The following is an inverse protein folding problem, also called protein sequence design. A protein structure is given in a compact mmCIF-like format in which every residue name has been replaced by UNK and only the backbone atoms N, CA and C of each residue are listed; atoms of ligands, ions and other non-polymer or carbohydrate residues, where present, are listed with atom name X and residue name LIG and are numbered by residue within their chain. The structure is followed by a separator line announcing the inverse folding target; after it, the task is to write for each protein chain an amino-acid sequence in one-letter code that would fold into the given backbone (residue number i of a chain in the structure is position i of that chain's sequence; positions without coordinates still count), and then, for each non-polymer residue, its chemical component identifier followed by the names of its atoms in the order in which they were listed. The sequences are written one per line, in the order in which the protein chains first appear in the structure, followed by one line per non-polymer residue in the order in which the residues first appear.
data_IF_140504334928
#
_entry.id   IF_140504334928
#
_cell.length_a   1.000
_cell.length_b   1.000
_cell.length_c   1.000
_cell.angle_alpha   90.00
_cell.angle_beta   90.00
_cell.angle_gamma   90.00
#
_symmetry.space_group_name_H-M   'P 1'
#
loop_
_entity.id
_entity.type
_entity.pdbx_description
1 polymer ?
#
# COMPACT_ATOMS: atom_id res chain seq x y z
N UNK A 1 -24.84 -17.16 47.08
CA UNK A 1 -24.20 -18.38 45.37
C UNK A 1 -24.22 -17.73 44.31
N UNK A 2 -24.76 -16.53 44.10
CA UNK A 2 -25.37 -15.46 43.00
C UNK A 2 -23.94 -14.87 42.59
N UNK A 3 -23.06 -14.50 43.81
CA UNK A 3 -22.02 -13.34 43.90
C UNK A 3 -20.90 -14.20 43.14
N UNK A 4 -20.44 -15.45 43.26
CA UNK A 4 -19.49 -16.14 43.37
C UNK A 4 -19.20 -16.73 41.84
N UNK A 5 -20.41 -16.46 40.80
CA UNK A 5 -20.16 -16.61 39.16
C UNK A 5 -19.52 -14.92 38.60
N UNK A 6 -20.04 -14.34 39.20
CA UNK A 6 -19.69 -12.98 38.89
C UNK A 6 -18.19 -12.76 38.64
N UNK A 7 -17.31 -13.04 39.94
CA UNK A 7 -16.05 -13.02 40.04
C UNK A 7 -15.11 -13.62 39.22
N UNK A 8 -15.61 -15.22 39.10
CA UNK A 8 -15.15 -15.82 37.92
C UNK A 8 -14.74 -15.18 36.46
N UNK A 9 -15.78 -14.61 35.94
CA UNK A 9 -15.71 -14.09 34.89
C UNK A 9 -14.71 -12.97 34.29
N UNK A 10 -14.48 -12.13 35.97
CA UNK A 10 -13.80 -11.12 35.49
C UNK A 10 -12.23 -11.39 35.31
N UNK A 11 -12.12 -12.58 36.13
CA UNK A 11 -10.70 -13.16 35.95
C UNK A 11 -10.32 -13.60 35.10
N UNK A 12 -10.85 -13.98 34.05
CA UNK A 12 -10.74 -14.82 32.74
C UNK A 12 -10.32 -13.23 31.77
N UNK A 13 -11.35 -12.58 31.85
CA UNK A 13 -10.64 -11.25 31.07
C UNK A 13 -9.67 -10.74 31.02
N UNK A 14 -8.83 -10.49 32.22
CA UNK A 14 -7.82 -9.67 33.27
C UNK A 14 -6.66 -10.97 32.92
N UNK A 15 -6.70 -12.42 32.80
CA UNK A 15 -5.80 -13.37 32.42
C UNK A 15 -5.84 -13.90 30.69
N UNK A 16 -6.21 -13.36 29.89
CA UNK A 16 -6.32 -13.27 28.49
C UNK A 16 -5.26 -12.47 28.09
N UNK A 17 -4.18 -13.41 28.37
CA UNK A 17 -2.60 -13.35 27.83
C UNK A 17 -2.70 -12.51 26.45
N UNK A 18 -2.12 -11.83 26.56
CA UNK A 18 -1.95 -10.65 25.62
C UNK A 18 0.05 -11.61 25.53
N UNK A 19 -0.01 -12.73 24.52
CA UNK A 19 1.29 -13.00 24.10
C UNK A 19 1.99 -11.86 23.42
N UNK A 20 2.93 -11.28 24.58
CA UNK A 20 4.00 -10.45 23.65
C UNK A 20 4.85 -11.01 22.71
N UNK A 21 4.60 -11.07 21.40
CA UNK A 21 5.18 -11.74 20.43
C UNK A 21 6.89 -11.10 20.98
N UNK A 22 7.49 -12.01 21.30
CA UNK A 22 9.23 -11.90 21.39
C UNK A 22 9.38 -12.30 19.99
N UNK A 23 9.47 -10.62 19.57
CA UNK A 23 10.85 -10.80 18.09
C UNK A 23 12.00 -12.04 18.55
N UNK A 24 12.35 -12.91 17.96
CA UNK A 24 13.50 -13.40 18.47
C UNK A 24 14.42 -13.09 17.31
N UNK A 25 15.26 -12.48 18.59
CA UNK A 25 16.88 -11.63 18.03
C UNK A 25 17.69 -12.65 17.69
N UNK A 26 17.06 -13.70 17.91
CA UNK A 26 18.46 -14.93 17.27
C UNK A 26 18.26 -15.42 15.99
N UNK A 27 18.25 -14.42 15.01
CA UNK A 27 18.16 -14.87 13.71
C UNK A 27 19.68 -14.77 13.03
N UNK A 28 20.80 -16.17 12.86
CA UNK A 28 21.80 -16.39 12.70
C UNK A 28 22.30 -15.32 11.34
N UNK A 29 23.20 -14.49 11.95
CA UNK A 29 24.04 -13.47 11.05
C UNK A 29 24.34 -14.18 9.75
N UNK A 30 23.85 -14.23 8.55
CA UNK A 30 23.64 -14.26 7.07
C UNK A 30 25.02 -13.95 6.63
N UNK A 31 25.87 -14.76 6.38
CA UNK A 31 27.13 -14.44 5.70
C UNK A 31 26.86 -13.86 4.09
N UNK A 32 26.50 -12.62 3.62
CA UNK A 32 26.39 -12.15 2.90
C UNK A 32 25.11 -10.79 2.71
N UNK A 33 25.31 -10.17 1.62
CA UNK A 33 24.10 -9.28 1.47
C UNK A 33 22.63 -9.94 1.07
N UNK A 34 22.03 -9.47 2.34
CA UNK A 34 20.27 -10.02 2.58
C UNK A 34 20.06 -9.37 1.64
N UNK A 35 18.92 -10.30 1.13
CA UNK A 35 17.98 -9.35 0.04
C UNK A 35 16.46 -9.64 0.29
N UNK A 36 15.45 -8.82 0.62
CA UNK A 36 14.21 -8.54 1.03
C UNK A 36 13.21 -8.12 -0.14
N UNK A 37 12.38 -8.95 -0.53
CA UNK A 37 11.34 -8.45 -1.64
C UNK A 37 10.11 -8.53 -0.96
N UNK A 38 9.25 -7.30 -1.52
CA UNK A 38 7.90 -7.07 -0.63
C UNK A 38 6.75 -7.70 -1.61
N UNK A 39 5.99 -8.63 -1.14
CA UNK A 39 4.78 -9.58 -1.13
C UNK A 39 3.80 -8.28 -0.96
N UNK A 40 2.42 -8.18 -2.20
CA UNK A 40 1.28 -7.82 -1.44
C UNK A 40 0.22 -9.09 -1.28
N UNK A 41 -0.29 -9.08 -0.40
CA UNK A 41 -0.74 -9.81 0.58
C UNK A 41 -2.38 -9.68 0.05
N UNK A 42 -3.15 -10.66 -0.98
CA UNK A 42 -4.33 -10.74 -0.75
C UNK A 42 -4.95 -9.56 -1.95
N UNK A 43 -4.09 -9.30 -2.68
CA UNK A 43 -4.26 -7.78 -3.49
C UNK A 43 -6.00 -8.01 -4.32
N UNK A 44 -6.44 -6.98 -3.99
CA UNK A 44 -7.85 -6.64 -4.52
C UNK A 44 -8.26 -5.36 -5.27
N UNK A 45 -8.88 -5.28 -6.49
CA UNK A 45 -8.71 -4.37 -7.36
C UNK A 45 -10.11 -3.72 -6.73
N UNK A 46 -9.61 -2.67 -6.20
CA UNK A 46 -11.44 -1.29 -5.77
C UNK A 46 -11.95 -0.68 -6.48
N UNK A 47 -10.92 -0.08 -7.36
CA UNK A 47 -11.52 0.44 -8.60
C UNK A 47 -10.43 0.82 -9.27
N UNK A 48 -11.27 0.70 -10.77
CA UNK A 48 -10.57 1.11 -12.44
C UNK A 48 -11.13 2.23 -12.71
N UNK A 49 -10.51 2.76 -13.67
CA UNK A 49 -11.31 3.64 -14.49
C UNK A 49 -10.01 3.21 -15.95
N UNK A 50 -10.28 4.27 -17.19
CA UNK A 50 -9.62 4.04 -18.68
C UNK A 50 -8.17 3.93 -18.13
N UNK A 51 -7.57 4.67 -17.42
CA UNK A 51 -6.43 4.76 -17.46
C UNK A 51 -5.64 4.30 -15.70
N UNK A 52 -6.73 4.25 -15.17
CA UNK A 52 -5.90 4.28 -13.74
C UNK A 52 -6.45 3.17 -13.24
N UNK A 53 -5.84 2.04 -12.20
CA UNK A 53 -6.12 1.34 -11.29
C UNK A 53 -5.55 1.08 -10.15
N UNK A 54 -7.29 1.18 -9.27
CA UNK A 54 -6.18 1.48 -7.50
C UNK A 54 -6.24 -0.35 -7.46
N UNK A 55 -5.28 -1.17 -6.43
CA UNK A 55 -5.47 -2.34 -5.83
C UNK A 55 -5.53 -1.78 -4.00
N UNK A 56 -5.84 -2.50 -3.74
CA UNK A 56 -5.71 -2.96 -2.02
C UNK A 56 -4.83 -3.95 -1.55
N UNK A 57 -3.99 -3.98 -0.57
CA UNK A 57 -3.70 -5.29 -0.06
C UNK A 57 -4.26 -5.09 1.51
N UNK A 58 -4.27 -6.30 2.00
CA UNK A 58 -4.40 -6.43 3.45
C UNK A 58 -3.33 -6.17 4.18
N UNK A 59 -2.15 -6.26 3.70
CA UNK A 59 -0.76 -6.62 4.35
C UNK A 59 0.14 -6.47 3.63
N UNK A 60 1.44 -6.38 3.53
CA UNK A 60 2.67 -6.35 3.15
C UNK A 60 3.60 -6.87 3.92
N UNK A 61 3.87 -8.23 3.17
CA UNK A 61 4.51 -9.25 3.99
C UNK A 61 6.28 -8.93 3.04
N UNK A 62 7.52 -9.27 3.75
CA UNK A 62 8.38 -9.25 3.47
C UNK A 62 9.37 -10.68 3.38
N UNK A 63 9.99 -11.01 2.43
CA UNK A 63 10.72 -12.31 2.71
C UNK A 63 12.05 -12.26 1.93
N UNK A 64 12.76 -13.62 2.26
CA UNK A 64 14.06 -13.02 2.09
C UNK A 64 14.23 -13.81 0.90
N UNK A 65 15.31 -13.39 -0.09
CA UNK A 65 15.67 -12.99 -1.28
C UNK A 65 17.11 -13.60 -1.60
N UNK A 66 17.76 -15.06 -1.82
CA UNK A 66 19.14 -15.31 -2.22
C UNK A 66 19.79 -14.16 -3.24
N UNK A 67 18.93 -13.21 -4.34
CA UNK A 67 19.52 -12.71 -5.23
C UNK A 67 18.40 -11.91 -5.30
N UNK A 68 18.31 -10.36 -5.49
CA UNK A 68 17.23 -9.87 -5.59
C UNK A 68 16.94 -10.08 -7.29
N UNK A 69 15.82 -10.54 -7.46
CA UNK A 69 15.32 -10.51 -9.22
C UNK A 69 16.20 -9.25 -9.65
N UNK A 70 16.55 -9.25 -10.14
CA UNK A 70 17.01 -8.18 -11.51
C UNK A 70 15.58 -7.53 -11.84
N UNK A 71 14.95 -6.63 -11.30
CA UNK A 71 13.51 -5.85 -11.84
C UNK A 71 13.60 -5.16 -13.39
N UNK A 72 14.19 -6.30 -14.07
CA UNK A 72 14.01 -5.36 -15.50
C UNK A 72 13.04 -4.28 -15.16
N UNK A 73 13.29 -2.53 -15.28
CA UNK A 73 13.12 -2.07 -15.33
C UNK A 73 11.59 -1.50 -16.19
N UNK A 74 10.19 -2.58 -15.66
CA UNK A 74 9.30 -2.44 -16.39
C UNK A 74 9.11 -0.98 -15.97
N UNK A 75 8.89 -0.26 -15.95
CA UNK A 75 8.71 1.01 -15.62
C UNK A 75 7.14 1.35 -14.81
N UNK A 76 8.13 1.27 -13.60
CA UNK A 76 6.70 0.93 -12.67
C UNK A 76 5.78 2.05 -12.81
N UNK A 77 4.83 2.39 -13.64
CA UNK A 77 4.18 3.14 -13.97
C UNK A 77 2.76 3.07 -12.37
N UNK A 78 3.51 3.08 -11.24
CA UNK A 78 2.38 3.00 -10.45
C UNK A 78 2.26 3.99 -9.23
N UNK A 79 2.19 4.06 -8.01
CA UNK A 79 2.38 4.91 -6.83
C UNK A 79 1.91 4.31 -5.88
N UNK A 80 2.39 4.09 -4.35
CA UNK A 80 2.09 3.30 -3.41
C UNK A 80 2.18 4.21 -2.75
N UNK A 81 1.10 3.71 -1.34
CA UNK A 81 0.68 4.51 -0.35
C UNK A 81 0.02 3.91 0.85
N UNK A 82 -0.25 3.98 2.24
CA UNK A 82 -1.18 3.18 3.23
C UNK A 82 -1.70 4.29 3.69
N UNK A 83 -3.04 3.88 4.19
CA UNK A 83 -4.44 4.56 4.58
C UNK A 83 -4.49 3.95 6.15
N UNK A 84 -4.10 4.89 6.83
CA UNK A 84 -4.34 4.30 8.21
C UNK A 84 -5.83 4.47 8.95
N UNK A 85 -6.68 5.14 8.76
CA UNK A 85 -7.65 5.53 8.90
C UNK A 85 -9.50 5.01 7.48
N UNK A 86 -10.09 4.27 8.47
CA UNK A 86 -11.17 3.99 7.40
C UNK A 86 -11.96 5.46 7.11
N UNK A 87 -12.75 5.35 5.97
CA UNK A 87 -13.44 6.14 5.19
C UNK A 87 -12.53 7.25 4.49
N UNK A 88 -11.33 7.09 4.56
CA UNK A 88 -10.14 8.28 3.52
C UNK A 88 -10.55 8.52 2.44
N UNK A 89 -10.43 9.84 2.22
CA UNK A 89 -10.66 10.45 0.51
C UNK A 89 -9.08 10.27 0.12
N UNK A 90 -9.49 10.28 -1.49
CA UNK A 90 -7.71 10.17 -2.23
C UNK A 90 -8.44 10.97 -3.49
N UNK A 91 -7.47 11.54 -3.64
CA UNK A 91 -7.14 11.98 -5.38
C UNK A 91 -5.81 11.68 -5.87
N UNK A 92 -5.93 11.41 -7.01
CA UNK A 92 -4.60 10.91 -7.73
C UNK A 92 -4.72 11.71 -8.81
N UNK A 93 -3.59 12.85 -9.08
CA UNK A 93 -3.32 13.29 -10.33
C UNK A 93 -2.68 12.92 -11.10
N UNK A 94 -2.53 12.93 -12.10
CA UNK A 94 -1.16 12.60 -13.57
C UNK A 94 -1.12 14.20 -14.26
N UNK A 95 -0.04 14.31 -13.72
CA UNK A 95 0.66 15.82 -14.16
C UNK A 95 1.74 15.57 -15.52
N UNK A 96 1.57 16.47 -16.49
CA UNK A 96 2.48 17.02 -17.71
C UNK A 96 3.98 17.10 -16.83
N UNK A 97 5.04 17.86 -17.27
CA UNK A 97 6.31 18.07 -17.22
C UNK A 97 6.11 19.79 -16.48
N UNK A 98 4.92 20.51 -16.97
CA UNK A 98 5.03 21.86 -16.90
C UNK A 98 3.66 21.52 -15.50
N UNK A 99 3.59 20.66 -14.80
CA UNK A 99 2.57 20.65 -13.12
C UNK A 99 1.37 20.74 -13.53
N UNK A 100 0.63 20.56 -14.80
CA UNK A 100 -0.49 20.81 -15.37
C UNK A 100 -1.06 19.65 -15.30
N UNK A 101 -2.70 19.16 -14.34
CA UNK A 101 -3.03 18.25 -14.38
C UNK A 101 -3.77 18.11 -16.12
N UNK A 102 -3.36 16.45 -16.08
CA UNK A 102 -3.84 15.93 -17.68
C UNK A 102 -4.85 15.36 -16.89
N UNK A 103 -5.23 14.63 -16.01
CA UNK A 103 -6.49 13.85 -15.77
C UNK A 103 -6.36 13.11 -14.22
N UNK A 104 -7.28 13.09 -13.07
CA UNK A 104 -7.65 12.85 -12.15
C UNK A 104 -8.49 11.92 -12.27
N UNK A 105 -8.02 11.40 -10.74
CA UNK A 105 -8.88 9.61 -10.36
C UNK A 105 -9.18 9.88 -9.29
N UNK A 106 -10.51 9.72 -8.42
CA UNK A 106 -11.07 9.75 -6.98
C UNK A 106 -11.28 8.76 -6.53
N UNK A 107 -11.33 8.32 -5.06
CA UNK A 107 -11.48 7.41 -4.63
C UNK A 107 -12.18 8.07 -3.38
N UNK A 108 -13.41 7.33 -3.12
CA UNK A 108 -14.05 7.83 -1.63
C UNK A 108 -14.28 6.59 -0.15
N UNK A 109 -14.33 7.23 0.84
CA UNK A 109 -14.44 5.83 1.51
C UNK A 109 -13.65 4.48 1.45
N UNK A 110 -12.46 4.95 1.71
CA UNK A 110 -11.35 3.97 1.46
C UNK A 110 -11.38 3.34 2.81
N UNK A 111 -10.84 2.22 3.11
CA UNK A 111 -10.59 1.62 4.32
C UNK A 111 -9.46 1.57 4.56
N UNK A 112 -9.11 1.28 5.76
CA UNK A 112 -7.51 1.12 5.96
C UNK A 112 -6.83 0.17 5.18
N UNK A 113 -5.51 0.43 4.98
CA UNK A 113 -4.61 -0.77 4.08
C UNK A 113 -3.54 -0.44 3.33
N UNK A 114 -3.05 -0.75 2.28
CA UNK A 114 -1.87 -0.57 1.92
C UNK A 114 -2.21 -0.37 0.22
N UNK A 115 -2.71 0.46 -0.73
CA UNK A 115 -2.50 0.45 -1.28
C UNK A 115 -1.93 0.92 -3.02
N UNK A 116 -2.11 0.43 -3.77
CA UNK A 116 -0.72 1.21 -5.25
C UNK A 116 -2.20 1.35 -6.39
N UNK A 117 -1.96 2.57 -6.89
CA UNK A 117 -2.49 2.98 -8.10
C UNK A 117 -1.33 2.90 -9.21
N UNK A 118 -2.08 2.21 -10.36
CA UNK A 118 -1.40 1.69 -11.62
C UNK A 118 -1.58 2.18 -12.79
N UNK A 119 -1.03 2.72 -13.62
CA UNK A 119 -0.98 3.69 -14.73
C UNK A 119 -1.20 2.74 -16.00
N UNK A 120 -1.94 2.53 -17.27
CA UNK A 120 -2.10 2.34 -17.83
C UNK A 120 -2.11 3.17 -18.99
N UNK A 121 -0.47 3.70 -19.67
CA UNK A 121 -0.14 4.48 -20.25
C UNK A 121 -0.42 4.34 -21.81
N UNK A 122 -0.94 3.32 -22.15
CA UNK A 122 -1.24 2.60 -23.41
C UNK A 122 -2.37 3.15 -23.67
N UNK A 123 -3.31 3.74 -22.99
CA UNK A 123 -4.52 4.32 -23.20
C UNK A 123 -4.48 5.44 -23.60
N UNK A 124 -3.33 6.05 -23.23
CA UNK A 124 -3.74 7.47 -23.26
C UNK A 124 -3.86 8.47 -24.61
N UNK A 125 -4.53 9.16 -24.97
CA UNK A 125 -4.86 9.70 -26.33
C UNK A 125 -3.29 10.67 -27.16
N UNK A 126 -3.01 10.45 -27.85
CA UNK A 126 -1.45 11.15 -28.56
C UNK A 126 -1.97 12.69 -28.43
N UNK A 127 -2.76 13.35 -27.93
CA UNK A 127 -2.57 15.01 -27.63
C UNK A 127 -1.90 15.25 -26.00
N UNK A 128 -2.04 13.99 -25.40
CA UNK A 128 -1.24 13.75 -23.88
C UNK A 128 -0.33 13.08 -23.66
N UNK A 129 0.70 12.92 -25.06
CA UNK A 129 1.94 12.13 -25.11
C UNK A 129 2.77 12.83 -24.28
N UNK A 130 3.91 13.03 -23.38
CA UNK A 130 4.71 13.70 -23.08
C UNK A 130 6.00 13.06 -22.67
N UNK A 131 7.11 13.14 -22.49
CA UNK A 131 8.68 12.39 -22.56
C UNK A 131 8.42 11.85 -21.11
N UNK A 132 7.62 12.65 -20.16
CA UNK A 132 7.28 11.75 -18.56
C UNK A 132 6.27 12.51 -18.18
N UNK A 133 5.39 11.64 -16.97
CA UNK A 133 4.43 12.18 -16.34
C UNK A 133 5.01 12.29 -14.86
N UNK A 134 4.16 13.20 -13.97
CA UNK A 134 4.21 13.11 -12.78
C UNK A 134 2.66 12.80 -11.62
N UNK A 135 2.95 11.19 -11.15
CA UNK A 135 1.68 10.75 -10.26
C UNK A 135 1.55 11.67 -8.88
N UNK A 136 1.33 12.27 -8.47
CA UNK A 136 0.37 13.03 -7.12
C UNK A 136 -0.74 12.41 -6.47
N UNK A 137 -0.26 11.95 -5.40
CA UNK A 137 -1.60 11.58 -4.33
C UNK A 137 -2.05 12.16 -3.19
N UNK A 138 -3.02 12.78 -2.89
CA UNK A 138 -3.63 13.43 -1.72
C UNK A 138 -4.47 12.19 -0.98
N UNK A 139 -3.99 12.20 -0.18
CA UNK A 139 -5.15 11.06 0.97
C UNK A 139 -5.21 11.44 2.22
N UNK A 140 -6.48 11.32 2.75
CA UNK A 140 -6.41 12.06 4.18
C UNK A 140 -5.69 12.95 4.93
N UNK A 141 -5.59 14.18 3.98
CA UNK A 141 -4.98 15.17 4.18
C UNK A 141 -3.35 15.15 3.95
N UNK A 142 -2.72 13.50 3.80
CA UNK A 142 -1.24 13.43 3.68
C UNK A 142 -1.14 13.68 1.82
N UNK A 143 0.40 13.88 1.55
CA UNK A 143 0.32 14.21 0.06
C UNK A 143 1.62 12.87 0.03
N UNK A 144 1.76 12.60 -1.48
CA UNK A 144 3.26 11.52 -2.16
C UNK A 144 3.40 11.86 -3.33
N UNK A 145 4.26 11.94 -4.08
CA UNK A 145 4.54 11.87 -5.05
C UNK A 145 5.97 11.19 -5.73
N UNK A 146 5.48 10.98 -6.99
CA UNK A 146 6.47 10.12 -7.94
C UNK A 146 6.32 10.59 -9.29
N UNK A 147 7.87 10.73 -10.20
CA UNK A 147 7.94 10.86 -11.46
C UNK A 147 7.90 9.54 -12.19
N UNK A 148 7.03 9.53 -12.98
CA UNK A 148 6.91 8.27 -14.14
C UNK A 148 7.29 8.67 -15.90
N UNK A 149 8.36 7.75 -16.65
CA UNK A 149 8.96 8.17 -17.48
C UNK A 149 8.18 8.10 -18.40
#
# INVERSE_FOLDING_TARGET
MKYFCTLIFFIIIIAGCGKKQTINFNQPELPGTVYYEKAWVEPKIVLTDSIFTLIKAARLDSFLVEKPMRYQSSIDNSLQFNIIEDSCFTIVNMQNPDGIVIKSFIARFLKSGFYKVTLDLSRLSDQYKFPYYFLKVEYCSFENYRKIP
#
